data_IF_055899083373
#
_entry.id   IF_055899083373
#
_cell.length_a   1.000
_cell.length_b   1.000
_cell.length_c   1.000
_cell.angle_alpha   90.00
_cell.angle_beta   90.00
_cell.angle_gamma   90.00
#
_symmetry.space_group_name_H-M   'P 1'
#
loop_
_entity.id
_entity.type
_entity.pdbx_description
1 polymer ?
#
# COMPACT_ATOMS: atom_id res chain seq x y z
N UNK A 1 19.92 0.64 21.20
CA UNK A 1 18.69 -0.75 20.98
C UNK A 1 17.54 -0.09 21.19
N UNK A 2 17.06 -0.76 19.95
CA UNK A 2 15.67 -0.26 19.24
C UNK A 2 14.31 -0.95 19.99
N UNK A 3 13.96 -0.68 20.65
CA UNK A 3 13.10 -1.34 21.19
C UNK A 3 11.93 -2.92 21.24
N UNK A 4 12.14 -3.38 20.14
CA UNK A 4 11.02 -4.01 19.22
C UNK A 4 12.02 -4.56 17.75
N UNK A 5 13.26 -4.69 18.33
CA UNK A 5 14.00 -6.06 17.19
C UNK A 5 13.59 -7.60 17.53
N UNK A 6 13.06 -7.63 18.54
CA UNK A 6 12.93 -9.16 18.74
C UNK A 6 11.38 -10.01 18.51
N UNK A 7 10.59 -8.91 18.37
CA UNK A 7 9.52 -9.34 18.52
C UNK A 7 8.95 -10.04 17.40
N UNK A 8 8.16 -11.22 17.72
CA UNK A 8 8.00 -12.14 17.00
C UNK A 8 6.43 -11.38 15.79
N UNK A 9 5.69 -10.60 16.46
CA UNK A 9 4.58 -10.10 15.71
C UNK A 9 5.62 -8.19 15.68
N UNK A 10 5.20 -7.97 14.54
CA UNK A 10 5.47 -6.19 14.08
C UNK A 10 4.53 -5.36 13.56
N UNK A 11 4.73 -4.32 13.42
CA UNK A 11 3.43 -3.51 12.26
C UNK A 11 3.90 -2.24 12.57
N UNK A 12 3.44 -1.45 11.57
CA UNK A 12 3.81 0.35 11.93
C UNK A 12 2.15 0.34 12.11
N UNK A 13 2.59 1.91 12.14
CA UNK A 13 1.35 3.19 12.39
C UNK A 13 1.60 4.02 11.34
N UNK A 14 1.14 4.98 10.52
CA UNK A 14 1.02 5.62 9.96
C UNK A 14 0.39 7.08 10.17
N UNK A 15 0.91 8.23 10.35
CA UNK A 15 0.31 9.57 10.27
C UNK A 15 -0.68 9.84 10.75
N UNK A 16 -1.01 10.10 12.09
CA UNK A 16 -2.48 10.40 12.68
C UNK A 16 -3.21 9.00 12.85
N UNK A 17 -2.76 8.05 11.76
CA UNK A 17 -3.63 6.64 12.48
C UNK A 17 -3.08 5.53 12.91
N UNK A 18 -3.84 4.84 13.89
CA UNK A 18 -3.20 3.58 14.88
C UNK A 18 -4.32 2.81 14.60
N UNK A 19 -3.77 1.10 14.96
CA UNK A 19 -4.11 0.27 14.93
C UNK A 19 -5.30 0.31 16.17
N UNK A 20 -6.99 0.38 15.86
CA UNK A 20 -7.60 -0.01 16.72
C UNK A 20 -7.35 -1.72 17.48
N UNK A 21 -7.11 -1.36 18.60
CA UNK A 21 -7.14 -3.34 19.33
C UNK A 21 -8.40 -3.88 19.47
N UNK A 22 -8.34 -4.88 19.32
CA UNK A 22 -10.17 -5.47 19.84
C UNK A 22 -9.74 -5.31 21.37
N UNK A 23 -10.79 -5.57 21.99
CA UNK A 23 -11.66 -5.78 23.50
C UNK A 23 -10.95 -6.98 24.31
N UNK A 24 -11.32 -8.24 23.47
CA UNK A 24 -11.34 -9.66 23.83
C UNK A 24 -9.91 -10.58 23.29
N UNK A 25 -9.26 -9.94 22.81
CA UNK A 25 -8.14 -10.92 22.48
C UNK A 25 -7.28 -10.41 21.32
N UNK A 26 -5.56 -10.54 21.26
CA UNK A 26 -4.28 -10.47 20.22
C UNK A 26 -5.18 -11.40 18.83
N UNK A 27 -4.58 -10.48 17.64
CA UNK A 27 -4.57 -10.64 16.07
C UNK A 27 -3.92 -12.16 16.74
N UNK A 28 -4.88 -12.94 15.17
CA UNK A 28 -3.72 -14.20 14.79
C UNK A 28 -2.58 -14.32 14.75
N UNK A 29 -2.10 -15.38 15.14
CA UNK A 29 0.07 -15.33 14.93
C UNK A 29 0.18 -15.83 13.98
N UNK A 30 -0.54 -15.89 12.61
CA UNK A 30 -0.59 -16.67 11.23
C UNK A 30 -1.66 -15.56 10.55
N UNK A 31 -1.69 -14.28 11.00
CA UNK A 31 -2.50 -13.72 9.75
C UNK A 31 -1.52 -11.82 9.33
N UNK A 32 -1.71 -11.53 8.46
CA UNK A 32 -1.25 -10.25 8.16
C UNK A 32 -2.18 -9.67 8.11
N UNK A 33 -2.24 -8.24 8.74
CA UNK A 33 -3.08 -7.56 9.16
C UNK A 33 -2.81 -6.15 8.15
N UNK A 34 -3.67 -6.06 6.84
CA UNK A 34 -3.76 -4.92 6.64
C UNK A 34 -5.08 -3.58 6.94
N UNK A 35 -5.01 -2.45 6.88
CA UNK A 35 -6.43 -1.67 7.15
C UNK A 35 -7.66 -2.18 6.97
N UNK A 36 -8.79 -1.79 7.02
CA UNK A 36 -9.87 -1.51 6.28
C UNK A 36 -9.82 -1.27 5.04
N UNK A 37 -10.62 -1.42 3.94
CA UNK A 37 -10.76 -0.52 3.32
C UNK A 37 -11.66 0.31 3.10
N UNK A 38 -11.25 1.60 2.28
CA UNK A 38 -12.32 2.44 2.32
C UNK A 38 -13.28 1.96 0.70
N UNK A 39 -14.71 2.55 0.96
CA UNK A 39 -15.46 2.53 -0.63
C UNK A 39 -16.05 3.35 -0.92
N UNK A 40 -15.46 3.78 -2.43
CA UNK A 40 -15.78 4.77 -2.88
C UNK A 40 -17.12 4.64 -4.44
N UNK A 41 -17.99 5.55 -4.21
CA UNK A 41 -18.62 5.67 -5.37
C UNK A 41 -17.99 5.88 -6.70
N UNK A 42 -16.65 5.99 -6.77
CA UNK A 42 -16.27 6.32 -8.10
C UNK A 42 -14.74 4.94 -8.61
N UNK A 43 -14.15 5.24 -9.54
CA UNK A 43 -12.75 4.36 -9.34
C UNK A 43 -11.79 5.17 -8.77
N UNK A 44 -10.94 4.33 -8.50
CA UNK A 44 -9.14 4.40 -7.71
C UNK A 44 -8.68 6.17 -8.36
N UNK A 45 -8.96 5.52 -9.66
CA UNK A 45 -8.19 6.68 -10.99
C UNK A 45 -9.02 7.67 -10.96
N UNK A 46 -10.63 7.83 -10.74
CA UNK A 46 -10.61 9.20 -10.54
C UNK A 46 -11.15 9.75 -9.12
N UNK A 47 -11.24 9.17 -8.28
CA UNK A 47 -10.44 9.22 -7.04
C UNK A 47 -9.32 10.19 -6.82
N UNK A 48 -8.44 9.41 -7.63
CA UNK A 48 -6.87 10.20 -7.39
C UNK A 48 -6.71 11.55 -7.92
N UNK A 49 -7.48 11.83 -9.52
CA UNK A 49 -7.17 12.65 -9.98
C UNK A 49 -7.96 13.98 -9.22
N UNK A 50 -9.42 13.16 -8.30
CA UNK A 50 -9.99 14.40 -7.51
C UNK A 50 -9.29 14.70 -6.68
N UNK A 51 -7.94 14.45 -6.16
CA UNK A 51 -7.05 14.35 -4.63
C UNK A 51 -5.72 15.09 -5.30
N UNK A 52 -5.28 14.93 -6.49
CA UNK A 52 -3.55 15.00 -7.22
C UNK A 52 -3.60 15.31 -8.03
N UNK A 53 -2.94 16.88 -8.39
CA UNK A 53 -2.48 16.96 -9.71
C UNK A 53 -1.31 17.61 -10.36
N UNK A 54 -0.56 16.94 -9.40
CA UNK A 54 0.82 17.84 -9.34
C UNK A 54 1.60 16.11 -9.95
N UNK A 55 1.12 14.90 -10.39
CA UNK A 55 2.00 13.43 -11.09
C UNK A 55 0.74 13.36 -11.28
N UNK A 56 0.78 12.32 -12.27
CA UNK A 56 -0.04 11.14 -13.13
C UNK A 56 0.68 9.69 -12.41
N UNK A 57 0.05 9.37 -11.16
CA UNK A 57 0.14 7.90 -11.02
C UNK A 57 -0.53 6.82 -11.76
N UNK A 58 -1.57 7.01 -12.55
CA UNK A 58 -2.12 6.00 -13.13
C UNK A 58 -1.06 6.03 -15.01
N UNK A 59 -1.28 6.98 -15.07
CA UNK A 59 0.15 6.86 -16.20
C UNK A 59 1.34 6.45 -15.85
N UNK A 60 2.34 6.61 -14.85
CA UNK A 60 3.61 5.95 -14.51
C UNK A 60 3.76 4.81 -14.22
N UNK A 61 2.45 4.72 -13.37
CA UNK A 61 2.55 2.92 -13.21
C UNK A 61 1.71 1.63 -14.84
N UNK A 62 1.02 2.42 -15.20
CA UNK A 62 0.80 1.61 -16.53
C UNK A 62 1.88 1.73 -17.52
N UNK A 63 2.94 3.14 -17.48
CA UNK A 63 4.02 3.15 -18.30
C UNK A 63 4.87 1.69 -17.92
N UNK A 64 5.14 1.94 -16.68
CA UNK A 64 6.35 0.80 -15.65
C UNK A 64 5.31 -0.71 -16.33
N UNK A 65 4.04 -0.67 -15.90
CA UNK A 65 3.59 -2.34 -16.96
C UNK A 65 3.72 -2.87 -17.61
N UNK A 66 3.63 -1.34 -18.81
CA UNK A 66 4.13 -1.95 -20.18
C UNK A 66 5.33 -2.36 -20.83
N UNK A 67 6.53 -2.23 -19.54
CA UNK A 67 8.07 -2.68 -19.91
C UNK A 67 8.04 -4.02 -19.75
N UNK A 68 7.15 -4.66 -19.31
CA UNK A 68 6.74 -6.33 -18.87
C UNK A 68 7.65 -6.60 -17.84
N UNK A 69 8.71 -6.01 -17.32
CA UNK A 69 9.79 -6.18 -16.17
C UNK A 69 9.15 -5.73 -14.98
N UNK A 70 8.51 -4.86 -15.09
CA UNK A 70 7.60 -4.93 -13.34
C UNK A 70 6.81 -5.80 -12.63
N UNK A 71 6.73 -5.44 -11.24
CA UNK A 71 6.24 -6.60 -10.29
C UNK A 71 4.49 -6.65 -11.00
N UNK A 72 3.48 -5.95 -11.29
CA UNK A 72 2.44 -5.62 -12.24
C UNK A 72 2.69 -5.56 -13.50
N UNK A 73 2.12 -6.81 -14.07
CA UNK A 73 1.29 -6.36 -15.47
C UNK A 73 0.79 -5.18 -15.95
N UNK A 74 -0.02 -5.10 -17.00
CA UNK A 74 -0.68 -4.02 -17.59
C UNK A 74 -2.15 -3.78 -17.36
N UNK A 75 -2.47 -5.51 -17.56
CA UNK A 75 -3.37 -5.67 -17.47
C UNK A 75 -4.38 -5.77 -15.52
N UNK A 76 -3.28 -5.96 -15.26
CA UNK A 76 -3.47 -5.80 -13.39
C UNK A 76 -3.47 -4.22 -13.05
N UNK A 77 -3.05 -3.70 -13.39
CA UNK A 77 -2.77 -2.38 -13.29
C UNK A 77 -3.85 -1.81 -13.90
N UNK A 78 -4.67 -1.95 -15.07
CA UNK A 78 -5.74 -1.31 -15.47
C UNK A 78 -7.09 -1.24 -14.23
N UNK A 79 -6.76 -3.01 -13.83
CA UNK A 79 -7.69 -3.54 -12.81
C UNK A 79 -7.82 -2.88 -11.75
N UNK A 80 -6.81 -2.68 -11.03
CA UNK A 80 -6.60 -2.20 -9.89
C UNK A 80 -7.15 -0.54 -10.28
N UNK A 81 -6.59 0.38 -11.19
CA UNK A 81 -7.43 1.87 -10.90
C UNK A 81 -8.42 1.53 -11.33
N UNK A 82 -9.43 0.49 -11.42
CA UNK A 82 -10.61 0.22 -12.48
C UNK A 82 -11.37 -0.12 -10.67
N UNK A 83 -10.93 -0.37 -9.78
CA UNK A 83 -11.45 -0.75 -8.46
C UNK A 83 -12.21 0.28 -7.91
N UNK A 84 -12.96 0.40 -7.01
CA UNK A 84 -13.61 1.73 -5.89
C UNK A 84 -13.30 1.16 -4.07
N UNK A 85 -12.59 -0.07 -4.32
CA UNK A 85 -12.17 -0.62 -2.94
C UNK A 85 -10.76 0.20 -2.27
N UNK A 86 -10.03 0.90 -1.65
CA UNK A 86 -9.35 1.53 -1.23
C UNK A 86 -8.57 1.55 0.06
N UNK A 87 -7.12 0.68 -0.29
CA UNK A 87 -6.50 0.51 1.85
C UNK A 87 -5.42 2.06 1.63
N UNK A 88 -6.26 2.97 1.87
CA UNK A 88 -5.70 4.34 2.56
C UNK A 88 -4.61 4.46 3.48
N UNK A 89 -4.26 3.27 3.53
CA UNK A 89 -2.62 3.47 4.63
C UNK A 89 -1.92 2.51 4.50
N UNK A 90 -0.75 3.14 4.30
CA UNK A 90 0.89 2.18 4.12
C UNK A 90 0.62 1.35 5.43
N UNK A 91 -0.44 0.77 6.14
CA UNK A 91 0.32 0.04 7.27
C UNK A 91 0.03 -1.37 6.86
N UNK A 92 1.04 -2.04 7.75
CA UNK A 92 0.79 -3.42 7.88
C UNK A 92 0.97 -4.36 9.06
N UNK A 93 0.91 -5.09 10.26
CA UNK A 93 0.92 -5.38 11.29
C UNK A 93 0.60 -7.37 10.80
N UNK A 94 1.49 -7.99 11.86
CA UNK A 94 1.49 -9.16 12.31
C UNK A 94 2.35 -10.03 12.25
N UNK A 95 2.74 -11.34 11.73
CA UNK A 95 4.12 -11.72 11.96
C UNK A 95 5.25 -11.42 11.25
N UNK A 96 6.52 -11.70 11.86
CA UNK A 96 7.44 -10.45 11.48
C UNK A 96 7.91 -11.22 9.90
N UNK A 97 7.58 -12.15 9.65
CA UNK A 97 8.32 -12.95 8.66
C UNK A 97 6.91 -12.39 7.25
N UNK A 98 6.21 -12.16 7.42
CA UNK A 98 4.80 -11.65 6.78
C UNK A 98 4.78 -9.85 6.61
N UNK A 99 4.97 -9.60 7.29
CA UNK A 99 5.31 -8.48 7.18
C UNK A 99 6.45 -7.38 6.51
N UNK A 100 7.53 -8.21 6.84
CA UNK A 100 9.03 -8.15 6.07
C UNK A 100 8.83 -8.58 4.96
N UNK A 101 8.11 -9.59 4.36
CA UNK A 101 7.74 -10.14 2.89
C UNK A 101 6.85 -8.97 2.71
N UNK A 102 5.63 -8.60 2.74
CA UNK A 102 4.61 -7.99 2.11
C UNK A 102 5.27 -6.64 2.15
N UNK A 103 6.10 -5.56 3.43
CA UNK A 103 6.55 -4.28 2.65
C UNK A 103 7.87 -4.49 2.06
N UNK A 104 8.40 -5.20 1.79
CA UNK A 104 9.66 -5.81 0.83
C UNK A 104 8.95 -5.68 -0.43
N UNK A 105 8.10 -6.29 -0.99
CA UNK A 105 7.19 -6.29 -2.03
C UNK A 105 6.91 -5.09 -2.19
N UNK A 106 6.18 -4.17 -1.56
CA UNK A 106 5.84 -2.68 -1.52
C UNK A 106 6.57 -2.02 -2.02
N UNK A 107 8.19 -1.80 -0.88
CA UNK A 107 8.98 -1.41 -1.71
C UNK A 107 9.78 -1.79 -3.02
N UNK A 108 9.68 -2.86 -3.43
CA UNK A 108 10.04 -3.44 -4.85
C UNK A 108 9.44 -2.95 -5.52
N UNK A 109 8.14 -2.95 -5.37
CA UNK A 109 6.98 -2.71 -6.51
C UNK A 109 7.44 -0.53 -6.65
N UNK A 110 7.42 -0.07 -5.73
CA UNK A 110 8.35 1.44 -5.50
C UNK A 110 9.41 1.81 -6.71
N UNK A 111 10.26 1.49 -6.17
CA UNK A 111 11.51 1.04 -6.22
C UNK A 111 11.82 1.80 -7.88
N UNK A 112 11.32 0.82 -9.06
CA UNK A 112 11.28 1.26 -10.33
C UNK A 112 10.84 2.87 -10.98
N UNK A 113 9.93 2.74 -10.22
CA UNK A 113 8.84 4.36 -9.64
C UNK A 113 10.04 5.68 -9.46
N UNK A 114 10.08 4.97 -8.51
CA UNK A 114 11.16 5.76 -8.04
C UNK A 114 12.52 6.06 -8.56
N UNK A 115 13.10 5.21 -9.22
CA UNK A 115 14.68 5.83 -10.21
C UNK A 115 14.15 6.04 -11.32
N UNK A 116 12.95 5.77 -12.11
CA UNK A 116 12.48 6.60 -13.26
C UNK A 116 11.93 7.52 -13.56
N UNK A 117 11.24 8.05 -12.33
CA UNK A 117 10.74 9.51 -12.42
C UNK A 117 11.16 10.36 -10.79
N UNK A 118 12.52 10.16 -10.57
CA UNK A 118 13.24 11.15 -9.46
C UNK A 118 12.94 12.42 -9.38
N UNK A 119 13.75 13.19 -10.89
CA UNK A 119 13.57 14.41 -10.73
C UNK A 119 12.55 14.96 -10.67
N UNK A 120 11.41 14.30 -11.15
CA UNK A 120 9.74 15.18 -11.14
C UNK A 120 9.69 15.40 -9.33
N UNK A 121 9.38 13.60 -8.90
CA UNK A 121 9.36 13.80 -7.50
C UNK A 121 9.78 14.69 -6.29
N UNK A 122 10.74 14.84 -7.00
CA UNK A 122 11.63 15.79 -6.20
C UNK A 122 11.58 17.31 -6.48
N UNK A 123 10.65 17.38 -7.52
CA UNK A 123 10.09 18.94 -8.26
C UNK A 123 8.91 18.98 -7.47
N UNK A 124 7.85 18.50 -7.36
CA UNK A 124 6.90 18.77 -6.75
C UNK A 124 7.08 19.35 -5.33
N UNK A 125 5.89 20.49 -5.31
CA UNK A 125 5.47 21.18 -3.92
C UNK A 125 4.32 20.30 -2.97
N UNK A 126 4.12 21.51 -1.91
CA UNK A 126 2.80 21.33 -1.16
C UNK A 126 2.67 20.06 -0.77
N UNK A 127 0.97 19.57 -0.77
CA UNK A 127 1.10 18.44 -0.20
C UNK A 127 1.12 17.10 -1.28
N UNK A 128 1.47 17.21 -2.80
CA UNK A 128 1.93 16.34 -3.43
C UNK A 128 3.27 15.81 -3.62
N UNK A 129 4.26 16.59 -2.23
CA UNK A 129 5.65 15.75 -2.10
C UNK A 129 5.34 14.44 -1.68
N UNK A 130 4.09 14.20 -1.37
CA UNK A 130 3.89 12.85 -0.66
C UNK A 130 3.62 11.87 -1.82
N UNK A 131 3.62 12.51 -3.11
CA UNK A 131 3.19 11.71 -4.05
C UNK A 131 3.64 10.05 -4.22
N UNK A 132 4.88 9.73 -3.63
CA UNK A 132 5.24 8.47 -3.78
C UNK A 132 4.17 7.45 -2.48
N UNK A 133 4.31 8.04 -1.59
CA UNK A 133 3.28 7.48 -0.73
C UNK A 133 1.80 7.20 -1.28
N UNK A 134 1.23 8.28 -1.91
CA UNK A 134 -0.02 8.02 -2.42
C UNK A 134 0.06 7.15 -3.17
N UNK A 135 0.78 6.83 -4.16
CA UNK A 135 1.39 5.26 -5.31
C UNK A 135 1.20 4.25 -4.45
N UNK A 136 1.88 4.18 -3.19
CA UNK A 136 2.04 3.26 -2.21
C UNK A 136 0.60 2.43 -1.89
N UNK A 137 -0.20 3.51 -1.09
CA UNK A 137 -1.38 3.60 -0.63
C UNK A 137 -2.11 2.26 -1.67
N UNK A 138 -2.15 3.02 -3.50
CA UNK A 138 -2.97 2.44 -4.44
C UNK A 138 -2.13 0.87 -4.60
N UNK A 139 -0.69 0.50 -4.54
CA UNK A 139 -0.09 -0.45 -4.66
C UNK A 139 -0.23 -1.50 -3.69
N UNK A 140 -0.34 -0.81 -2.50
CA UNK A 140 -1.17 -2.25 -1.29
C UNK A 140 -1.99 -2.59 -1.79
N UNK A 141 -3.16 -1.69 -1.99
CA UNK A 141 -4.61 -2.26 -2.45
C UNK A 141 -4.28 -3.46 -3.70
N UNK A 142 -3.45 -2.89 -4.73
CA UNK A 142 -2.96 -3.98 -5.73
C UNK A 142 -2.82 -5.35 -5.30
N UNK A 143 -1.77 -5.08 -4.34
CA UNK A 143 -0.81 -6.17 -3.62
C UNK A 143 -2.00 -7.23 -2.61
N UNK A 144 -3.25 -6.85 -2.11
CA UNK A 144 -3.97 -7.25 -1.70
C UNK A 144 -4.98 -7.78 -2.60
N UNK A 145 -5.23 -7.56 -3.59
CA UNK A 145 -6.43 -7.90 -5.02
C UNK A 145 -5.17 -9.14 -5.94
N UNK A 146 -4.22 -9.01 -5.74
CA UNK A 146 -3.24 -9.65 -6.42
C UNK A 146 -2.37 -10.52 -5.24
N UNK A 147 -3.06 -10.86 -4.08
CA UNK A 147 -2.23 -11.62 -2.88
C UNK A 147 -1.85 -13.11 -3.36
N UNK A 148 -2.42 -14.01 -3.84
CA UNK A 148 -2.34 -15.40 -4.28
C UNK A 148 -1.38 -15.22 -5.00
N UNK A 149 -0.55 -14.21 -5.87
CA UNK A 149 0.41 -14.30 -7.20
C UNK A 149 1.64 -13.90 -6.34
N UNK A 150 1.51 -12.75 -5.28
CA UNK A 150 2.42 -11.88 -4.34
C UNK A 150 3.11 -12.81 -3.46
N UNK A 151 2.34 -13.55 -2.76
CA UNK A 151 2.42 -13.99 -0.99
C UNK A 151 1.38 -15.44 -1.11
N UNK A 152 1.57 -16.52 -2.08
CA UNK A 152 1.52 -17.80 -1.59
C UNK A 152 1.28 -17.99 -0.77
N UNK A 153 0.39 -18.74 0.09
CA UNK A 153 0.11 -19.77 1.61
C UNK A 153 0.20 -18.22 2.37
N UNK A 154 0.24 -17.08 2.02
CA UNK A 154 -0.14 -15.88 3.69
C UNK A 154 -1.54 -15.67 3.18
N UNK A 155 -2.08 -16.14 4.57
CA UNK A 155 -2.98 -15.06 4.98
C UNK A 155 -2.87 -14.06 5.51
N UNK A 156 -4.03 -13.34 4.23
CA UNK A 156 -3.75 -11.40 4.79
C UNK A 156 -5.67 -10.99 5.09
N UNK A 157 -5.69 -10.19 6.29
CA UNK A 157 -7.07 -10.34 6.34
C UNK A 157 -7.13 -8.66 6.81
N UNK A 158 -8.23 -7.79 7.50
CA UNK A 158 -8.33 -6.56 7.69
C UNK A 158 -8.44 -6.42 8.87
N UNK A 159 -7.83 -5.50 9.49
CA UNK A 159 -8.20 -4.34 11.03
C UNK A 159 -8.37 -3.12 10.81
N UNK A 160 -9.53 -2.49 11.96
CA UNK A 160 -10.06 -1.68 11.90
C UNK A 160 -8.50 -0.70 12.14
N UNK A 161 -8.58 0.59 11.60
CA UNK A 161 -7.98 1.78 11.93
C UNK A 161 -8.78 3.17 12.66
N UNK A 162 -8.46 3.46 14.00
CA UNK A 162 -9.17 4.73 14.22
C UNK A 162 -7.39 6.05 14.37
N UNK A 163 -8.47 7.25 14.21
CA UNK A 163 -7.50 8.44 14.65
C UNK A 163 -7.28 9.02 15.64
N UNK A 164 -5.44 9.57 15.55
CA UNK A 164 -5.39 10.64 16.73
C UNK A 164 -6.02 11.65 16.40
N UNK A 165 -6.86 11.82 18.01
CA UNK A 165 -7.49 13.74 17.42
C UNK A 165 -6.36 14.62 18.21
#
# INVERSE_FOLDING_TARGET
MLLNAEEANIGNAQYRRNWLEPKEGWYAEDVLYVPEPAVFTCTLEQQFYGGHSDFDAPAITRELADTGAWAFTREEIDKLWAQNLFIGCNMARGPKQYYKQFMTTLFVCLLPIWEKHKEHFLSIEGYDRRALAFIAERLLTGLVLYRDKFFPGMTIETAPIGFIH
#
